data_IF_033768874848
#
_entry.id   IF_033768874848
#
_cell.length_a   1.000
_cell.length_b   1.000
_cell.length_c   1.000
_cell.angle_alpha   90.00
_cell.angle_beta   90.00
_cell.angle_gamma   90.00
#
_symmetry.space_group_name_H-M   'P 1'
#
loop_
_entity.id
_entity.type
_entity.pdbx_description
1 polymer ?
#
# COMPACT_ATOMS: atom_id res chain seq x y z
N UNK A 1 -48.92 -6.61 10.86
CA UNK A 1 -48.09 -7.07 11.62
C UNK A 1 -46.70 -7.92 11.22
N UNK A 2 -46.57 -8.87 10.59
CA UNK A 2 -45.77 -9.69 9.68
C UNK A 2 -44.99 -9.29 8.98
N UNK A 3 -45.95 -8.17 7.77
CA UNK A 3 -45.04 -7.63 6.97
C UNK A 3 -43.87 -6.54 7.26
N UNK A 4 -44.06 -5.75 8.25
CA UNK A 4 -43.86 -5.30 9.46
C UNK A 4 -42.19 -5.54 9.85
N UNK A 5 -42.30 -6.92 10.57
CA UNK A 5 -41.44 -7.91 10.95
C UNK A 5 -40.28 -8.15 9.53
N UNK A 6 -41.04 -8.47 8.49
CA UNK A 6 -40.25 -8.73 7.20
C UNK A 6 -39.57 -7.51 6.57
N UNK A 7 -39.93 -6.50 6.50
CA UNK A 7 -39.83 -5.15 6.16
C UNK A 7 -38.35 -4.99 7.07
N UNK A 8 -38.43 -4.66 8.71
CA UNK A 8 -37.80 -4.48 9.20
C UNK A 8 -36.15 -5.53 9.23
N UNK A 9 -36.86 -6.64 9.13
CA UNK A 9 -35.91 -8.01 8.74
C UNK A 9 -34.68 -7.56 7.83
N UNK A 10 -35.26 -7.42 6.41
CA UNK A 10 -34.72 -6.57 5.45
C UNK A 10 -33.98 -5.54 5.82
N UNK A 11 -33.93 -4.30 6.25
CA UNK A 11 -33.77 -3.38 6.81
C UNK A 11 -32.34 -3.66 7.84
N UNK A 12 -32.19 -4.57 8.76
CA UNK A 12 -31.34 -5.32 9.48
C UNK A 12 -30.13 -6.05 8.63
N UNK A 13 -30.74 -6.25 7.59
CA UNK A 13 -29.95 -7.64 7.00
C UNK A 13 -29.09 -6.32 5.55
N UNK A 14 -29.53 -5.64 5.62
CA UNK A 14 -28.86 -4.31 4.46
C UNK A 14 -27.77 -3.64 5.35
N UNK A 15 -28.62 -2.83 6.55
CA UNK A 15 -27.85 -1.44 7.06
C UNK A 15 -27.14 -2.13 7.90
N UNK A 16 -26.69 -3.10 9.03
CA UNK A 16 -26.00 -3.68 9.83
C UNK A 16 -24.80 -4.20 9.63
N UNK A 17 -24.66 -4.71 8.06
CA UNK A 17 -23.46 -5.16 7.53
C UNK A 17 -22.22 -4.36 7.23
N UNK A 18 -23.37 -2.66 6.12
CA UNK A 18 -22.71 -1.82 6.02
C UNK A 18 -22.17 -0.92 7.31
N UNK A 19 -23.04 -0.83 8.46
CA UNK A 19 -22.37 -0.10 9.37
C UNK A 19 -21.21 -0.76 10.13
N UNK A 20 -21.24 -2.44 9.79
CA UNK A 20 -20.27 -3.18 10.39
C UNK A 20 -19.10 -2.65 9.74
N UNK A 21 -19.21 -2.56 8.46
CA UNK A 21 -18.25 -2.40 7.19
C UNK A 21 -17.69 -1.15 7.15
N UNK A 22 -18.36 0.30 7.63
CA UNK A 22 -17.66 1.32 7.86
C UNK A 22 -17.45 1.54 9.15
N UNK A 23 -17.64 0.90 10.50
CA UNK A 23 -17.05 1.20 11.42
C UNK A 23 -15.42 0.16 11.45
N UNK A 24 -15.82 -1.07 10.64
CA UNK A 24 -14.07 -1.74 10.81
C UNK A 24 -13.44 -1.47 9.53
N UNK A 25 -14.04 -0.83 8.91
CA UNK A 25 -13.75 -0.42 6.93
C UNK A 25 -13.45 -2.15 6.74
N UNK A 26 -13.92 -2.78 7.34
CA UNK A 26 -14.08 -3.92 6.81
C UNK A 26 -12.78 -5.09 6.86
N UNK A 27 -12.25 -4.70 7.88
CA UNK A 27 -10.97 -5.29 8.83
C UNK A 27 -12.01 -6.54 9.43
N UNK A 28 -11.24 -7.47 8.99
CA UNK A 28 -11.20 -8.62 10.31
C UNK A 28 -9.70 -9.57 10.32
N UNK A 29 -9.78 -10.54 11.43
CA UNK A 29 -8.60 -11.26 11.24
C UNK A 29 -8.34 -12.63 10.17
N UNK A 30 -9.86 -13.25 9.89
CA UNK A 30 -9.63 -13.86 8.63
C UNK A 30 -9.39 -13.77 7.06
N UNK A 31 -9.65 -12.21 7.16
CA UNK A 31 -9.55 -11.59 6.00
C UNK A 31 -7.87 -11.55 5.48
N UNK A 32 -6.79 -11.46 6.76
CA UNK A 32 -5.38 -11.39 6.46
C UNK A 32 -5.17 -12.92 6.28
N UNK A 33 -5.53 -13.83 6.87
CA UNK A 33 -4.82 -15.04 6.70
C UNK A 33 -5.16 -15.56 5.35
N UNK A 34 -3.92 -16.44 4.94
CA UNK A 34 -3.81 -16.69 3.45
C UNK A 34 -4.21 -18.38 4.10
N UNK A 35 -4.63 -19.22 2.82
CA UNK A 35 -4.26 -21.00 2.58
C UNK A 35 -2.96 -20.96 1.61
N UNK A 36 -2.29 -19.71 1.45
CA UNK A 36 -0.96 -20.00 0.27
C UNK A 36 0.34 -20.76 0.80
N UNK A 37 0.32 -22.01 -0.21
CA UNK A 37 1.26 -22.74 0.05
C UNK A 37 2.67 -22.17 -0.02
N UNK A 38 3.88 -22.28 0.62
CA UNK A 38 5.36 -22.20 0.39
C UNK A 38 5.23 -21.65 -0.63
N UNK A 39 6.24 -20.39 -1.25
CA UNK A 39 6.12 -20.64 -2.53
C UNK A 39 7.98 -20.37 -2.90
N UNK A 40 9.39 -20.89 -3.29
CA UNK A 40 10.61 -20.10 -3.20
C UNK A 40 10.95 -18.79 -3.63
N UNK A 41 9.77 -18.34 -4.82
CA UNK A 41 10.10 -16.86 -5.10
C UNK A 41 9.86 -16.18 -4.75
N UNK A 42 8.97 -16.40 -3.35
CA UNK A 42 8.54 -15.42 -2.81
C UNK A 42 9.60 -15.09 -1.48
N UNK A 43 10.37 -16.11 -1.31
CA UNK A 43 11.37 -15.80 -0.48
C UNK A 43 11.92 -14.75 -0.58
N UNK A 44 12.33 -13.66 0.80
CA UNK A 44 13.20 -12.60 0.78
C UNK A 44 14.37 -12.64 2.00
N UNK A 45 15.37 -12.43 1.38
CA UNK A 45 16.36 -12.55 2.71
C UNK A 45 16.27 -11.00 3.56
N UNK A 46 15.69 -11.55 4.46
CA UNK A 46 15.80 -10.73 5.70
C UNK A 46 16.54 -10.40 6.89
N UNK A 47 16.81 -8.91 7.07
CA UNK A 47 17.96 -9.18 8.38
C UNK A 47 17.27 -9.81 9.81
N UNK A 48 18.11 -9.51 10.96
CA UNK A 48 17.11 -9.61 12.28
C UNK A 48 15.74 -8.84 12.58
N UNK A 49 14.86 -9.69 13.24
CA UNK A 49 13.51 -9.49 13.05
C UNK A 49 13.52 -7.61 14.00
N UNK A 50 13.18 -6.80 13.41
CA UNK A 50 12.73 -5.50 14.10
C UNK A 50 12.76 -5.43 15.93
N UNK A 51 12.92 -4.94 16.53
CA UNK A 51 12.42 -4.71 17.67
C UNK A 51 11.06 -4.13 17.64
N UNK A 52 10.51 -3.00 17.13
CA UNK A 52 9.57 -2.59 16.92
C UNK A 52 8.03 -3.49 16.91
N UNK A 53 8.32 -4.71 16.52
CA UNK A 53 7.39 -6.12 17.05
C UNK A 53 6.97 -6.33 18.21
N UNK A 54 7.62 -5.69 19.30
CA UNK A 54 7.40 -5.72 20.71
C UNK A 54 6.46 -4.72 21.18
N UNK A 55 6.51 -3.70 20.24
CA UNK A 55 5.18 -2.49 20.42
C UNK A 55 4.08 -3.19 19.70
N UNK A 56 3.19 -2.40 20.97
CA UNK A 56 1.34 -2.48 20.07
C UNK A 56 1.66 -1.48 18.86
N UNK A 57 0.66 -1.77 17.68
CA UNK A 57 0.40 -1.39 16.59
C UNK A 57 -1.26 -1.15 16.64
N UNK A 58 -2.06 0.65 16.26
CA UNK A 58 -2.92 0.76 15.91
C UNK A 58 -3.29 0.74 14.60
N UNK A 59 -4.93 0.81 14.60
CA UNK A 59 -4.77 0.95 13.40
C UNK A 59 -5.08 1.95 12.28
N UNK A 60 -4.62 2.18 11.55
CA UNK A 60 -4.08 3.42 10.27
C UNK A 60 -4.73 3.74 9.29
N UNK A 61 -5.30 2.41 8.76
CA UNK A 61 -6.22 3.00 7.21
C UNK A 61 -6.58 1.49 6.96
N UNK A 62 -7.18 1.51 5.55
CA UNK A 62 -7.37 0.56 4.45
C UNK A 62 -7.32 1.03 3.37
N UNK A 63 -6.28 -0.16 2.81
CA UNK A 63 -6.13 0.37 1.27
C UNK A 63 -6.86 -0.58 0.12
N UNK A 64 -6.40 -0.31 -0.82
CA UNK A 64 -6.87 -1.33 -1.57
C UNK A 64 -5.91 -2.73 -1.66
N UNK A 65 -5.40 -3.00 -1.20
CA UNK A 65 -4.18 -3.99 -1.34
C UNK A 65 -4.09 -4.70 0.45
N UNK A 66 -3.78 -3.96 1.45
CA UNK A 66 -3.82 -3.84 2.58
C UNK A 66 -4.60 -3.76 3.64
N UNK A 67 -4.05 -3.59 4.88
CA UNK A 67 -4.52 -2.91 5.95
C UNK A 67 -3.57 -2.71 6.79
N UNK A 68 -3.15 -1.47 7.13
CA UNK A 68 -1.76 -0.63 7.64
C UNK A 68 -2.14 -0.34 9.11
N UNK A 69 -1.28 -0.52 10.03
CA UNK A 69 -0.96 -0.37 11.36
C UNK A 69 0.03 0.83 11.74
N UNK A 70 0.19 1.49 12.66
CA UNK A 70 1.12 2.35 12.77
C UNK A 70 1.21 1.55 14.35
N UNK A 71 2.98 1.24 14.32
CA UNK A 71 3.58 1.54 16.07
C UNK A 71 3.08 2.51 17.01
N UNK A 72 3.58 2.30 18.38
CA UNK A 72 2.98 3.16 19.40
C UNK A 72 3.62 4.09 18.92
N UNK A 73 5.00 4.26 18.74
CA UNK A 73 5.89 5.42 18.90
C UNK A 73 5.14 6.12 17.71
N UNK A 74 4.59 5.71 16.77
CA UNK A 74 4.38 6.47 15.32
C UNK A 74 5.35 6.35 14.11
N UNK A 75 6.05 5.49 14.53
CA UNK A 75 7.21 5.76 13.71
C UNK A 75 7.31 4.53 12.46
N UNK A 76 6.46 3.50 12.03
CA UNK A 76 6.46 2.25 11.52
C UNK A 76 5.23 2.04 11.21
N UNK A 77 4.91 1.97 9.93
CA UNK A 77 3.74 1.13 9.91
C UNK A 77 4.07 -0.46 9.34
N UNK A 78 3.15 -1.34 10.31
CA UNK A 78 2.99 -2.54 9.87
C UNK A 78 1.69 -2.94 8.82
N UNK A 79 1.87 -3.58 7.67
CA UNK A 79 0.64 -3.83 6.48
C UNK A 79 0.29 -5.17 6.49
N UNK A 80 -0.86 -5.72 6.55
CA UNK A 80 -1.11 -7.43 6.11
C UNK A 80 -2.21 -6.98 5.17
N UNK A 81 -1.78 -8.09 4.49
CA UNK A 81 -2.39 -8.05 2.74
C UNK A 81 -3.73 -8.72 3.05
N UNK A 82 -4.55 -8.08 1.87
CA UNK A 82 -5.88 -8.61 2.10
C UNK A 82 -6.43 -9.84 1.30
N UNK A 83 -6.04 -11.02 1.86
CA UNK A 83 -6.26 -11.75 0.86
C UNK A 83 -8.15 -12.76 0.98
N UNK A 84 -9.07 -12.19 1.36
CA UNK A 84 -10.40 -11.90 1.33
C UNK A 84 -10.62 -11.47 -0.21
N UNK A 85 -10.27 -10.63 -0.96
CA UNK A 85 -10.21 -10.24 -2.35
C UNK A 85 -10.12 -11.38 -2.76
N UNK A 86 -9.02 -11.59 -2.51
CA UNK A 86 -8.16 -13.27 -3.69
C UNK A 86 -9.11 -14.37 -3.65
N UNK A 87 -9.94 -14.18 -2.96
CA UNK A 87 -10.88 -15.87 -2.65
C UNK A 87 -12.41 -15.53 -3.35
N UNK A 88 -12.78 -16.69 -4.26
CA UNK A 88 -13.86 -16.43 -4.31
C UNK A 88 -15.21 -16.75 -2.97
N UNK A 89 -16.50 -16.57 -3.47
CA UNK A 89 -17.05 -16.56 -2.08
C UNK A 89 -17.62 -18.35 -2.16
N UNK A 90 -17.85 -18.98 -1.09
CA UNK A 90 -18.08 -19.67 -0.92
C UNK A 90 -18.93 -20.78 -1.91
N UNK A 91 -20.30 -20.29 -1.54
CA UNK A 91 -21.83 -20.28 -2.28
C UNK A 91 -21.02 -20.48 -4.12
N UNK A 92 -20.41 -19.76 -4.79
CA UNK A 92 -19.79 -19.73 -6.13
C UNK A 92 -18.57 -20.84 -6.54
N UNK A 93 -18.06 -21.77 -5.09
CA UNK A 93 -17.45 -22.47 -5.29
C UNK A 93 -18.08 -23.61 -5.37
N UNK A 94 -18.91 -24.19 -4.83
CA UNK A 94 -20.00 -25.39 -4.70
C UNK A 94 -20.97 -25.40 -6.25
N UNK A 95 -21.37 -24.17 -6.30
CA UNK A 95 -22.59 -24.41 -7.51
C UNK A 95 -22.32 -24.98 -8.88
N UNK A 96 -22.81 -25.38 -8.98
CA UNK A 96 -22.95 -26.06 -10.76
C UNK A 96 -23.49 -25.17 -11.74
N UNK A 97 -22.40 -24.54 -12.40
CA UNK A 97 -22.46 -23.58 -13.30
C UNK A 97 -22.59 -23.40 -14.76
N UNK A 98 -23.45 -23.10 -15.70
CA UNK A 98 -23.01 -23.54 -17.07
C UNK A 98 -22.19 -23.38 -17.61
N UNK A 99 -21.59 -23.28 -18.52
CA UNK A 99 -19.94 -23.43 -19.14
C UNK A 99 -19.79 -22.26 -19.23
N UNK A 100 -20.85 -21.04 -19.21
CA UNK A 100 -20.28 -19.80 -19.82
C UNK A 100 -19.99 -19.26 -17.95
N UNK A 101 -20.62 -19.28 -17.26
CA UNK A 101 -20.86 -19.11 -16.13
C UNK A 101 -19.22 -19.56 -15.65
N UNK A 102 -19.01 -20.77 -15.41
CA UNK A 102 -17.72 -21.67 -15.15
C UNK A 102 -17.15 -20.91 -15.48
N UNK A 103 -16.51 -21.01 -17.08
CA UNK A 103 -15.51 -20.07 -17.30
C UNK A 103 -15.13 -18.81 -16.84
N UNK A 104 -16.39 -18.00 -16.82
CA UNK A 104 -16.06 -16.53 -16.22
C UNK A 104 -15.68 -16.74 -14.73
N UNK A 105 -15.96 -17.41 -14.09
CA UNK A 105 -15.48 -18.02 -12.64
C UNK A 105 -14.12 -18.21 -12.83
N UNK A 106 -13.51 -18.95 -13.19
CA UNK A 106 -12.22 -19.87 -14.03
C UNK A 106 -11.27 -17.93 -14.33
N UNK A 107 -11.48 -17.43 -14.82
CA UNK A 107 -11.34 -16.31 -15.43
C UNK A 107 -11.03 -15.66 -14.13
N UNK A 108 -12.05 -15.68 -13.27
CA UNK A 108 -11.91 -14.01 -12.25
C UNK A 108 -11.21 -15.01 -10.96
N UNK A 109 -10.77 -16.06 -11.10
CA UNK A 109 -9.41 -16.36 -9.79
C UNK A 109 -8.89 -16.45 -10.70
N UNK A 110 -8.38 -17.00 -12.01
CA UNK A 110 -6.75 -16.45 -12.52
C UNK A 110 -6.62 -14.90 -12.48
N UNK A 111 -7.61 -13.95 -12.65
CA UNK A 111 -7.54 -12.56 -12.57
C UNK A 111 -6.80 -11.94 -11.12
N UNK A 112 -7.56 -12.60 -9.93
CA UNK A 112 -7.33 -12.38 -8.54
C UNK A 112 -5.95 -12.92 -8.39
N UNK A 113 -5.32 -14.53 -8.19
CA UNK A 113 -4.56 -14.35 -8.43
C UNK A 113 -3.09 -13.95 -8.91
N UNK A 114 -3.44 -13.39 -10.47
CA UNK A 114 -2.22 -12.66 -10.98
C UNK A 114 -2.18 -11.33 -10.53
N UNK A 115 -3.28 -10.64 -10.25
CA UNK A 115 -2.97 -9.63 -9.13
C UNK A 115 -2.06 -9.84 -7.59
N UNK A 116 -2.72 -10.86 -6.69
CA UNK A 116 -1.99 -11.14 -5.34
C UNK A 116 -0.59 -11.32 -6.22
N UNK A 117 0.14 -12.03 -6.74
CA UNK A 117 1.22 -12.81 -7.34
C UNK A 117 2.22 -11.04 -7.81
N UNK A 118 1.32 -10.34 -8.00
CA UNK A 118 1.76 -9.08 -9.06
C UNK A 118 2.31 -8.26 -7.68
N UNK A 119 1.23 -8.39 -7.00
CA UNK A 119 1.29 -7.52 -5.52
C UNK A 119 2.95 -8.07 -4.94
N UNK A 120 3.18 -8.72 -4.72
CA UNK A 120 3.99 -9.40 -3.86
C UNK A 120 5.59 -9.86 -4.85
N UNK A 121 5.67 -10.01 -6.19
CA UNK A 121 6.52 -9.53 -6.96
C UNK A 121 6.84 -8.01 -6.84
N UNK A 122 6.19 -6.86 -6.55
CA UNK A 122 6.37 -5.46 -6.29
C UNK A 122 7.14 -5.30 -5.10
N UNK A 123 6.51 -5.80 -4.09
CA UNK A 123 6.92 -5.66 -2.58
C UNK A 123 8.23 -6.55 -2.64
N UNK A 124 8.69 -7.98 -3.88
CA UNK A 124 10.30 -8.22 -3.14
C UNK A 124 11.21 -7.47 -3.88
N UNK A 125 10.80 -6.90 -5.36
CA UNK A 125 11.63 -6.20 -6.37
C UNK A 125 11.54 -4.97 -5.67
N UNK A 126 11.08 -3.98 -4.58
CA UNK A 126 11.10 -2.82 -3.60
C UNK A 126 11.87 -3.08 -2.62
N UNK A 127 11.52 -4.60 -2.21
CA UNK A 127 12.66 -4.60 -0.70
C UNK A 127 14.46 -4.81 -1.27
N UNK A 128 14.61 -5.96 -2.16
CA UNK A 128 15.72 -5.88 -2.81
C UNK A 128 16.75 -4.93 -3.73
N UNK A 129 15.90 -3.67 -4.04
CA UNK A 129 16.53 -2.71 -4.78
C UNK A 129 16.24 -1.16 -4.50
N UNK A 130 15.02 -1.14 -3.56
CA UNK A 130 14.59 0.28 -3.49
C UNK A 130 14.07 0.53 -1.79
N UNK A 131 15.22 -0.29 -1.00
CA UNK A 131 14.99 -0.16 0.47
C UNK A 131 14.81 1.35 0.97
N UNK A 132 15.81 2.34 0.20
CA UNK A 132 15.88 3.48 0.90
C UNK A 132 15.08 4.49 0.32
N UNK A 133 14.37 3.87 -0.75
CA UNK A 133 13.19 4.82 -1.34
C UNK A 133 12.02 4.43 -1.27
N UNK A 134 11.39 3.42 -0.48
CA UNK A 134 10.33 2.46 0.02
C UNK A 134 11.01 2.99 1.61
N UNK A 135 11.28 2.65 2.19
CA UNK A 135 11.60 2.78 3.65
C UNK A 135 10.98 1.22 4.21
N UNK A 136 10.69 0.48 3.39
CA UNK A 136 10.74 -0.98 3.66
C UNK A 136 11.57 -1.45 4.27
N UNK A 137 11.40 -1.91 5.54
CA UNK A 137 12.51 -2.87 6.48
C UNK A 137 12.58 -4.48 6.73
N UNK A 138 11.31 -4.91 6.50
CA UNK A 138 10.84 -6.17 6.32
C UNK A 138 9.34 -6.84 5.86
N UNK A 139 10.20 -7.87 5.27
CA UNK A 139 9.08 -8.35 4.12
C UNK A 139 8.76 -9.74 4.13
N UNK A 140 7.47 -10.31 4.47
CA UNK A 140 7.06 -11.59 5.02
C UNK A 140 6.06 -12.34 3.87
N UNK A 141 6.27 -12.72 2.93
CA UNK A 141 5.66 -13.12 2.44
C UNK A 141 5.17 -14.66 2.19
N UNK A 142 5.95 -15.48 2.79
CA UNK A 142 5.69 -17.34 2.88
C UNK A 142 5.22 -17.10 4.36
N UNK A 143 4.68 -18.24 4.65
CA UNK A 143 4.54 -18.34 6.13
C UNK A 143 5.26 -19.25 6.55
N UNK A 144 6.30 -19.33 7.82
CA UNK A 144 7.10 -20.06 8.49
C UNK A 144 6.84 -20.08 9.48
N UNK A 145 7.71 -21.22 10.22
CA UNK A 145 6.95 -21.26 12.08
C UNK A 145 8.70 -20.81 12.63
N UNK A 146 9.87 -20.07 11.67
CA UNK A 146 11.02 -19.75 12.20
C UNK A 146 10.66 -18.24 13.06
N UNK A 147 10.16 -17.73 12.98
CA UNK A 147 9.80 -16.35 13.37
C UNK A 147 9.66 -16.10 15.09
N UNK A 148 9.06 -17.44 15.55
CA UNK A 148 8.33 -17.50 16.64
C UNK A 148 7.78 -16.09 17.68
N UNK A 149 7.56 -15.01 16.62
CA UNK A 149 6.44 -13.69 16.87
C UNK A 149 5.37 -13.67 17.18
N UNK A 150 4.73 -13.04 18.22
CA UNK A 150 3.30 -12.42 18.31
C UNK A 150 3.05 -11.39 18.23
N UNK A 151 2.54 -10.56 17.19
CA UNK A 151 2.59 -9.26 17.58
C UNK A 151 1.33 -8.55 18.07
N UNK A 152 0.72 -7.71 18.75
CA UNK A 152 -0.49 -6.90 19.44
C UNK A 152 -0.68 -6.55 18.49
N UNK A 153 -1.54 -5.86 17.84
CA UNK A 153 -2.62 -5.08 17.14
C UNK A 153 -3.96 -4.57 17.93
N UNK A 154 -4.17 -3.51 17.27
CA UNK A 154 -5.63 -2.93 17.74
C UNK A 154 -6.06 -2.52 16.65
N UNK A 155 -7.50 -2.79 16.20
CA UNK A 155 -8.21 -2.70 15.27
C UNK A 155 -8.88 -0.90 15.51
N UNK A 156 -9.73 -0.87 13.91
CA UNK A 156 -10.42 0.32 13.99
C UNK A 156 -11.60 0.85 15.18
N UNK A 157 -12.13 -0.46 15.75
CA UNK A 157 -13.06 -0.15 16.98
C UNK A 157 -12.63 -0.15 19.03
N UNK A 158 -11.25 -0.34 18.70
CA UNK A 158 -10.48 -0.79 19.83
C UNK A 158 -10.16 -1.52 20.20
N UNK A 159 -10.81 -3.15 19.61
CA UNK A 159 -10.62 -4.66 19.91
C UNK A 159 -8.85 -4.78 20.13
N UNK A 160 -8.32 -5.59 20.77
CA UNK A 160 -7.04 -5.86 20.77
C UNK A 160 -6.83 -7.39 20.26
N UNK A 161 -5.96 -7.35 18.97
CA UNK A 161 -6.15 -8.95 19.01
C UNK A 161 -4.16 -8.78 18.67
N UNK A 162 -4.24 -10.11 18.95
CA UNK A 162 -2.65 -11.44 18.86
C UNK A 162 -2.63 -12.03 17.75
N UNK A 163 -1.44 -11.52 16.97
CA UNK A 163 -1.35 -12.05 15.34
C UNK A 163 0.14 -12.66 15.82
N UNK A 164 -0.11 -14.56 15.09
CA UNK A 164 1.28 -15.12 15.39
C UNK A 164 1.84 -14.19 13.73
N UNK A 165 2.84 -14.13 13.52
CA UNK A 165 3.78 -13.40 12.51
C UNK A 165 3.95 -14.67 11.58
N UNK A 166 3.93 -15.81 12.12
CA UNK A 166 4.69 -16.56 11.05
C UNK A 166 3.30 -17.35 10.44
N UNK A 167 2.39 -17.29 10.58
CA UNK A 167 1.13 -17.46 9.58
C UNK A 167 0.06 -16.39 8.51
N UNK A 168 0.81 -15.37 8.48
CA UNK A 168 0.39 -14.30 7.83
C UNK A 168 1.31 -13.21 7.13
N UNK A 169 1.06 -13.25 5.86
CA UNK A 169 1.80 -12.47 4.90
C UNK A 169 1.95 -10.88 5.33
N UNK A 170 2.66 -10.14 5.25
CA UNK A 170 2.86 -8.86 5.78
C UNK A 170 4.48 -8.35 5.47
N UNK A 171 4.89 -7.06 5.68
CA UNK A 171 5.59 -6.17 5.38
C UNK A 171 5.32 -4.99 6.78
N UNK A 172 6.64 -4.28 7.36
CA UNK A 172 6.75 -3.43 7.86
C UNK A 172 7.73 -2.49 6.83
N UNK A 173 7.17 -1.77 7.64
CA UNK A 173 7.80 0.10 6.44
C UNK A 173 7.99 1.13 7.44
N UNK A 174 9.12 2.23 7.41
CA UNK A 174 8.80 3.66 7.60
C UNK A 174 7.59 3.90 7.67
N UNK A 175 7.25 4.62 8.51
CA UNK A 175 6.01 5.87 8.57
C UNK A 175 6.37 7.39 7.93
N UNK A 176 5.54 7.73 6.92
CA UNK A 176 5.92 9.03 6.30
C UNK A 176 4.39 9.69 6.19
N UNK A 177 5.03 11.06 6.38
CA UNK A 177 4.07 12.38 5.96
C UNK A 177 3.55 12.44 4.61
N UNK A 178 2.37 12.47 4.04
CA UNK A 178 1.91 12.58 3.15
C UNK A 178 2.24 13.50 1.82
N UNK A 179 2.77 13.60 0.80
CA UNK A 179 2.95 14.45 0.16
C UNK A 179 2.48 16.03 0.06
N UNK A 180 0.99 15.85 -0.27
CA UNK A 180 0.41 16.75 -0.16
C UNK A 180 -0.19 17.88 1.18
N UNK A 181 0.26 17.17 2.04
CA UNK A 181 0.06 17.66 3.98
C UNK A 181 1.53 17.81 4.03
N UNK A 182 2.54 17.27 3.57
CA UNK A 182 3.83 18.05 4.04
C UNK A 182 4.19 19.11 3.28
N UNK A 183 3.90 19.70 1.69
CA UNK A 183 3.83 20.93 1.09
C UNK A 183 2.73 21.82 1.81
N UNK A 184 1.56 21.54 2.15
CA UNK A 184 0.56 22.26 2.65
C UNK A 184 1.31 23.21 3.73
N UNK A 185 1.71 22.53 4.73
CA UNK A 185 2.58 22.40 6.19
C UNK A 185 3.50 23.94 5.88
N UNK A 186 4.69 23.16 4.96
CA UNK A 186 5.51 23.89 4.87
C UNK A 186 5.21 25.28 3.95
N UNK A 187 4.25 25.63 3.65
CA UNK A 187 3.72 26.45 2.61
C UNK A 187 2.55 27.81 3.47
N UNK A 188 2.14 26.93 4.48
CA UNK A 188 1.36 27.92 5.44
C UNK A 188 2.95 28.62 6.50
N UNK A 189 3.43 27.76 6.69
CA UNK A 189 5.11 27.99 7.99
C UNK A 189 5.46 29.00 7.02
N UNK A 190 5.73 28.59 5.65
CA UNK A 190 6.25 29.98 4.52
C UNK A 190 7.47 29.54 4.48
N UNK A 191 7.85 28.02 4.71
CA UNK A 191 9.18 27.71 4.92
C UNK A 191 9.59 26.90 3.06
N UNK A 192 9.41 27.98 2.32
CA UNK A 192 9.68 27.75 0.31
C UNK A 192 11.26 27.13 0.34
N UNK A 193 11.88 27.62 1.31
CA UNK A 193 13.41 26.97 0.81
C UNK A 193 13.21 25.32 1.14
N UNK A 194 12.72 25.11 2.00
CA UNK A 194 12.42 23.36 2.55
C UNK A 194 11.43 22.85 1.83
N UNK A 195 10.43 23.25 1.02
CA UNK A 195 9.45 22.90 0.26
C UNK A 195 10.20 22.52 -1.43
N UNK A 196 11.32 23.46 -1.90
CA UNK A 196 11.89 23.50 -2.69
C UNK A 196 13.08 22.26 -2.80
N UNK A 197 13.73 21.98 -1.46
CA UNK A 197 14.55 20.52 -1.24
C UNK A 197 13.38 19.06 -1.58
N UNK A 198 11.79 19.49 -0.87
CA UNK A 198 11.12 18.65 -0.91
C UNK A 198 10.73 17.96 -2.76
N UNK A 199 10.59 19.21 -3.39
CA UNK A 199 10.64 18.99 -4.80
C UNK A 199 11.42 18.37 -4.99
N UNK A 200 12.83 18.74 -5.55
CA UNK A 200 13.99 18.16 -5.79
C UNK A 200 14.16 16.74 -5.01
N UNK A 201 13.97 16.32 -3.98
CA UNK A 201 13.52 14.95 -3.39
C UNK A 201 13.05 14.12 -4.41
N UNK A 202 11.63 14.72 -4.53
CA UNK A 202 10.41 13.71 -5.08
C UNK A 202 10.75 13.78 -6.64
N UNK A 203 11.43 14.81 -7.53
CA UNK A 203 12.53 14.43 -8.35
C UNK A 203 13.56 12.99 -8.56
N UNK A 204 14.62 13.31 -7.31
CA UNK A 204 14.96 12.33 -7.36
C UNK A 204 14.90 10.98 -7.33
N UNK A 205 13.50 11.23 -6.02
CA UNK A 205 12.91 9.96 -6.14
C UNK A 205 12.15 8.97 -7.08
N UNK A 206 11.84 9.98 -8.11
CA UNK A 206 11.68 9.47 -9.48
C UNK A 206 12.99 9.20 -10.73
N UNK A 207 13.85 9.40 -10.69
CA UNK A 207 15.33 9.45 -11.14
C UNK A 207 15.48 8.50 -10.55
N UNK A 208 16.04 7.71 -9.52
CA UNK A 208 16.54 6.91 -9.15
C UNK A 208 15.87 5.82 -9.36
N UNK A 209 14.57 5.54 -9.17
CA UNK A 209 13.57 4.83 -9.52
C UNK A 209 13.74 4.11 -11.36
N UNK A 210 13.80 5.34 -12.14
CA UNK A 210 14.04 4.96 -13.45
C UNK A 210 15.67 4.47 -13.84
N UNK A 211 16.88 4.99 -12.95
CA UNK A 211 17.99 4.67 -13.24
C UNK A 211 18.16 3.06 -13.07
N UNK A 212 17.40 2.60 -11.80
CA UNK A 212 17.09 1.38 -11.29
C UNK A 212 16.55 -0.09 -12.11
N UNK A 213 15.86 0.71 -13.53
CA UNK A 213 15.22 0.05 -14.55
C UNK A 213 13.92 -0.15 -13.75
N UNK A 214 13.15 0.64 -12.99
CA UNK A 214 12.01 0.28 -12.13
C UNK A 214 10.72 0.86 -12.65
N UNK A 215 9.79 0.63 -13.30
CA UNK A 215 8.28 1.18 -13.92
C UNK A 215 7.71 0.50 -12.74
N UNK A 216 7.08 1.92 -12.18
CA UNK A 216 5.58 2.65 -11.29
C UNK A 216 4.27 2.35 -12.02
N UNK A 217 3.53 1.32 -12.46
CA UNK A 217 2.06 1.23 -13.36
C UNK A 217 1.22 3.02 -12.93
N UNK A 218 1.11 2.94 -11.33
CA UNK A 218 0.12 4.38 -10.90
C UNK A 218 1.36 5.27 -9.89
N UNK A 219 1.90 6.05 -10.48
CA UNK A 219 2.61 6.88 -10.02
C UNK A 219 1.99 8.07 -9.35
N UNK A 220 0.86 8.31 -8.47
CA UNK A 220 0.26 9.25 -7.63
C UNK A 220 1.02 9.59 -6.57
N UNK A 221 1.61 10.79 -7.09
CA UNK A 221 2.91 11.46 -6.08
C UNK A 221 1.50 11.14 -4.53
N UNK A 222 0.59 12.03 -4.72
CA UNK A 222 -0.66 12.62 -3.60
C UNK A 222 -1.12 11.38 -2.66
N UNK A 223 -0.73 10.26 -3.63
CA UNK A 223 -1.39 9.00 -2.72
C UNK A 223 -0.29 7.77 -2.19
N UNK A 224 0.42 8.12 -3.17
CA UNK A 224 2.04 6.84 -3.26
C UNK A 224 3.32 7.51 -2.83
N UNK A 225 3.78 8.78 -2.40
CA UNK A 225 4.77 9.51 -2.06
C UNK A 225 4.61 10.42 -0.83
N UNK A 226 5.19 9.70 0.13
CA UNK A 226 5.52 10.35 1.29
C UNK A 226 6.66 11.16 1.82
N UNK A 227 6.94 11.64 3.29
CA UNK A 227 8.22 11.74 3.42
C UNK A 227 8.14 11.76 4.82
N UNK A 228 9.69 11.53 4.91
CA UNK A 228 10.77 11.43 6.38
C UNK A 228 11.74 12.28 6.68
N UNK A 229 11.84 12.65 7.37
CA UNK A 229 12.73 13.53 7.46
C UNK A 229 13.33 14.24 6.45
N UNK A 230 12.32 15.53 5.95
CA UNK A 230 12.50 15.91 4.72
C UNK A 230 12.53 15.15 3.05
N UNK A 231 13.01 13.85 3.06
CA UNK A 231 13.49 12.93 2.10
C UNK A 231 12.00 12.35 1.71
N UNK A 232 11.79 12.27 0.07
CA UNK A 232 10.81 11.72 -0.53
C UNK A 232 10.96 10.16 -0.88
N UNK A 233 9.78 9.73 -0.09
CA UNK A 233 9.57 7.82 -0.42
C UNK A 233 8.62 7.50 -1.12
N UNK A 234 8.82 6.26 -1.61
CA UNK A 234 7.36 5.32 -1.97
C UNK A 234 6.62 5.01 -1.14
N UNK A 235 5.51 4.93 -0.67
CA UNK A 235 4.97 4.41 0.68
C UNK A 235 4.01 3.21 0.31
N UNK A 236 3.50 3.28 -1.10
CA UNK A 236 2.87 2.33 -2.00
C UNK A 236 3.53 1.66 -3.30
N UNK A 237 4.05 0.10 -2.77
CA UNK A 237 4.69 -0.35 -3.80
C UNK A 237 4.24 -1.24 -4.54
N UNK A 238 2.32 -1.49 -4.68
CA UNK A 238 2.02 -2.63 -5.00
C UNK A 238 1.91 -2.95 -6.59
N UNK A 239 2.85 -1.92 -7.29
CA UNK A 239 2.46 -1.81 -8.53
C UNK A 239 4.06 -1.65 -9.09
N UNK A 240 4.77 -1.51 -8.80
CA UNK A 240 6.11 -1.66 -9.63
C UNK A 240 6.62 -2.74 -10.29
N UNK A 241 7.32 -3.00 -11.30
CA UNK A 241 7.80 -3.63 -12.08
C UNK A 241 9.07 -3.61 -12.74
N UNK A 242 10.44 -4.39 -13.08
CA UNK A 242 11.21 -4.27 -13.45
C UNK A 242 10.90 -3.91 -15.21
N UNK A 243 11.41 -2.47 -15.87
CA UNK A 243 11.30 -2.22 -16.82
C UNK A 243 12.59 -1.19 -17.27
N UNK A 244 13.85 -2.23 -18.08
CA UNK A 244 14.77 -1.64 -18.22
C UNK A 244 14.84 -0.48 -19.22
N UNK A 245 13.76 -0.16 -20.03
CA UNK A 245 13.84 0.85 -21.12
C UNK A 245 13.71 2.15 -20.30
N UNK A 246 13.48 2.39 -18.38
CA UNK A 246 13.28 3.28 -17.83
C UNK A 246 14.72 4.02 -17.71
N UNK A 247 15.66 3.23 -17.88
CA UNK A 247 17.42 3.51 -17.80
C UNK A 247 17.33 4.57 -19.31
N UNK A 248 16.94 5.17 -20.33
CA UNK A 248 16.54 6.00 -21.07
C UNK A 248 16.48 7.15 -20.65
N UNK A 249 17.24 7.80 -20.65
CA UNK A 249 17.06 9.47 -20.53
C UNK A 249 15.80 10.12 -21.08
N UNK A 250 15.79 9.93 -21.70
CA UNK A 250 14.38 10.24 -22.83
C UNK A 250 13.23 10.12 -21.91
N UNK A 251 13.29 8.48 -21.64
CA UNK A 251 12.38 7.85 -21.06
C UNK A 251 11.77 8.59 -19.67
N UNK A 252 13.24 8.49 -19.21
CA UNK A 252 13.09 9.44 -17.36
C UNK A 252 12.77 11.22 -17.76
N UNK A 253 12.97 12.16 -18.39
CA UNK A 253 12.29 13.04 -18.92
C UNK A 253 10.64 12.89 -19.03
N UNK A 254 10.25 12.36 -19.86
CA UNK A 254 8.82 11.72 -20.22
C UNK A 254 8.20 11.28 -18.63
N UNK A 255 8.65 10.09 -17.75
CA UNK A 255 7.92 10.16 -16.86
C UNK A 255 7.96 11.31 -15.52
N UNK A 256 9.41 11.57 -15.69
CA UNK A 256 8.83 13.36 -14.93
C UNK A 256 7.89 14.11 -14.78
N UNK A 257 7.83 14.10 -16.20
CA UNK A 257 6.76 15.34 -17.16
C UNK A 257 5.29 14.52 -16.33
N UNK A 258 5.27 13.60 -16.63
CA UNK A 258 3.85 12.87 -16.58
C UNK A 258 3.27 12.67 -14.96
N UNK A 259 4.51 12.53 -14.28
CA UNK A 259 4.26 11.85 -12.59
C UNK A 259 4.14 13.26 -11.57
N UNK A 260 5.09 14.36 -12.14
CA UNK A 260 4.72 15.57 -11.62
C UNK A 260 3.58 16.34 -11.63
N UNK A 261 3.03 16.03 -13.33
CA UNK A 261 1.62 16.86 -13.27
C UNK A 261 0.64 17.09 -12.54
N UNK A 262 0.27 16.77 -11.72
CA UNK A 262 -0.53 16.35 -10.58
C UNK A 262 -0.09 17.57 -9.26
N UNK A 263 1.25 17.39 -9.00
CA UNK A 263 1.92 18.05 -7.95
C UNK A 263 1.90 19.53 -8.24
N UNK A 264 2.34 19.63 -9.93
CA UNK A 264 2.30 20.85 -10.73
C UNK A 264 1.00 22.08 -10.56
N UNK A 265 0.06 21.21 -10.81
CA UNK A 265 -1.35 21.73 -10.94
C UNK A 265 -2.13 21.95 -9.59
N UNK A 266 -1.36 21.07 -8.54
CA UNK A 266 -1.56 21.89 -6.98
C UNK A 266 -0.79 22.60 -6.28
N UNK A 267 0.69 22.94 -6.43
CA UNK A 267 1.46 23.84 -6.42
C UNK A 267 1.39 25.28 -7.07
N UNK A 268 0.43 25.63 -8.34
CA UNK A 268 0.31 26.49 -9.31
C UNK A 268 -1.02 27.13 -8.46
N UNK A 269 -1.57 26.06 -7.82
CA UNK A 269 -3.12 26.70 -6.78
C UNK A 269 -2.21 27.20 -5.43
N UNK A 270 -1.41 27.06 -4.80
CA UNK A 270 -1.22 26.78 -3.74
C UNK A 270 0.27 28.03 -3.55
N UNK A 271 1.10 27.88 -4.49
CA UNK A 271 2.05 28.84 -4.49
C UNK A 271 3.13 28.95 -6.15
N UNK A 272 2.89 29.83 -6.74
CA UNK A 272 2.93 29.92 -8.00
C UNK A 272 4.69 30.30 -8.26
N UNK A 273 5.36 30.37 -7.36
CA UNK A 273 6.81 30.34 -7.04
C UNK A 273 7.22 28.78 -7.30
N UNK A 274 6.66 27.80 -6.30
CA UNK A 274 6.95 26.61 -6.36
C UNK A 274 6.27 25.70 -7.03
N UNK A 275 5.70 26.37 -8.35
CA UNK A 275 5.27 25.67 -9.11
C UNK A 275 6.41 26.22 -10.44
N UNK A 276 7.00 27.16 -10.50
CA UNK A 276 8.04 27.51 -11.49
C UNK A 276 9.01 26.75 -11.05
N UNK A 277 9.18 26.92 -10.31
CA UNK A 277 10.34 26.23 -9.38
C UNK A 277 10.82 24.34 -10.13
N UNK A 278 9.45 23.89 -10.06
CA UNK A 278 9.27 22.67 -10.27
C UNK A 278 9.64 22.50 -11.34
N UNK A 279 9.05 23.37 -12.67
CA UNK A 279 9.10 23.30 -13.88
C UNK A 279 10.26 23.70 -14.60
N UNK A 280 11.02 24.29 -13.88
CA UNK A 280 12.71 24.32 -13.92
C UNK A 280 13.79 23.36 -13.90
N UNK A 281 13.18 22.70 -12.68
CA UNK A 281 13.85 21.34 -12.49
C UNK A 281 13.17 20.25 -13.54
N UNK A 282 12.43 20.06 -13.65
CA UNK A 282 11.68 19.19 -14.95
C UNK A 282 12.88 19.46 -16.55
N UNK A 283 12.67 20.89 -17.08
CA UNK A 283 13.48 21.18 -18.00
C UNK A 283 14.55 21.35 -18.19
N UNK A 284 15.98 21.55 -17.10
CA UNK A 284 17.03 20.99 -16.88
C UNK A 284 17.52 19.71 -17.46
#
# INVERSE_FOLDING_TARGET
>A
MQLLKLFFLALVIYYVPRFCYDKTEGFALTKIHSNLVFEPNWDVKNGPLPEVFDQKFSYLAAGGQVYAFVSEDGKYVLKFFKHHLRRLPFWLKILPLPKNLATKRKNQRKKRTAKLLRDFRSYKLSFENLMEETGLLYVHLNKTNSLRKTVRIVDKIGIEHKINLDQVEFVLQKKADLALSYFSNLIQEKKLSKAKDGIDSICELILTRCKKGIYDEDPRIHRNVGFIDGKAILIDVGRLKFDPRREDPKIQKEDLVKITRRLYTYLQKESPELAEYLEEKIYE
#
